data_IF_055450419400
#
_entry.id   IF_055450419400
#
_cell.length_a   1.000
_cell.length_b   1.000
_cell.length_c   1.000
_cell.angle_alpha   90.00
_cell.angle_beta   90.00
_cell.angle_gamma   90.00
#
_symmetry.space_group_name_H-M   'P 1'
#
loop_
_entity.id
_entity.type
_entity.pdbx_description
1 polymer ?
#
# COMPACT_ATOMS: atom_id res chain seq x y z
N UNK A 1 23.12 -25.65 -18.74
CA UNK A 1 24.69 -25.05 -17.56
C UNK A 1 23.30 -23.82 -17.46
N UNK A 2 24.22 -22.36 -18.12
CA UNK A 2 23.50 -21.47 -18.20
C UNK A 2 21.98 -20.58 -17.75
N UNK A 3 21.33 -21.93 -18.60
CA UNK A 3 19.63 -21.56 -18.16
C UNK A 3 19.43 -22.57 -16.86
N UNK A 4 20.05 -23.38 -16.24
CA UNK A 4 19.81 -24.18 -15.12
C UNK A 4 20.57 -23.36 -13.88
N UNK A 5 21.51 -22.67 -13.94
CA UNK A 5 22.14 -21.78 -13.16
C UNK A 5 21.13 -20.54 -12.59
N UNK A 6 20.31 -19.86 -14.12
CA UNK A 6 19.42 -19.30 -13.94
C UNK A 6 18.57 -19.39 -13.29
N UNK A 7 17.70 -20.61 -13.62
CA UNK A 7 16.84 -21.12 -12.90
C UNK A 7 16.68 -21.31 -11.34
N UNK A 8 17.93 -21.83 -11.09
CA UNK A 8 18.24 -22.25 -9.63
C UNK A 8 18.43 -20.52 -8.69
N UNK A 9 18.92 -19.62 -9.14
CA UNK A 9 19.00 -18.39 -8.87
C UNK A 9 17.72 -17.68 -8.56
N UNK A 10 17.53 -17.69 -9.57
CA UNK A 10 15.66 -17.06 -9.74
C UNK A 10 14.99 -17.77 -8.77
N UNK A 11 14.77 -19.15 -8.46
CA UNK A 11 14.08 -20.19 -7.41
C UNK A 11 14.59 -19.65 -6.08
N UNK A 12 15.80 -19.61 -5.72
CA UNK A 12 16.47 -18.78 -4.62
C UNK A 12 16.10 -17.79 -4.33
N UNK A 13 16.06 -16.58 -5.10
CA UNK A 13 15.49 -15.07 -4.96
C UNK A 13 14.00 -15.30 -4.68
N UNK A 14 13.27 -16.10 -5.06
CA UNK A 14 12.03 -16.19 -4.95
C UNK A 14 11.20 -16.38 -3.96
N UNK A 15 12.25 -17.38 -3.43
CA UNK A 15 11.98 -18.10 -1.60
C UNK A 15 12.38 -17.49 -0.75
N UNK A 16 13.29 -16.01 -0.72
CA UNK A 16 13.95 -15.54 0.13
C UNK A 16 13.22 -14.20 0.18
N UNK A 17 12.38 -13.64 -1.22
CA UNK A 17 11.30 -12.52 -1.22
C UNK A 17 10.55 -13.23 -0.44
N UNK A 18 9.62 -14.44 -0.57
CA UNK A 18 8.30 -15.01 0.15
C UNK A 18 8.92 -15.51 1.30
N UNK A 19 9.88 -15.67 1.82
CA UNK A 19 9.93 -15.32 3.07
C UNK A 19 10.16 -13.58 3.74
N UNK A 20 11.10 -13.30 3.24
CA UNK A 20 10.94 -11.52 3.85
C UNK A 20 9.41 -11.13 4.02
N UNK A 21 8.07 -11.73 2.80
CA UNK A 21 6.75 -10.88 3.08
C UNK A 21 6.25 -11.68 4.01
N UNK A 22 6.35 -12.86 4.19
CA UNK A 22 5.51 -13.68 5.48
C UNK A 22 6.32 -12.58 6.73
N UNK A 23 7.60 -12.54 6.99
CA UNK A 23 8.16 -11.83 8.05
C UNK A 23 7.29 -10.74 8.23
N UNK A 24 7.57 -9.52 7.22
CA UNK A 24 6.87 -8.37 7.06
C UNK A 24 5.62 -8.63 7.63
N UNK A 25 4.53 -9.40 7.04
CA UNK A 25 3.15 -9.22 7.70
C UNK A 25 3.44 -9.82 8.59
N UNK A 26 4.43 -10.65 9.57
CA UNK A 26 3.99 -11.52 10.96
C UNK A 26 4.44 -10.13 11.87
N UNK A 27 5.38 -9.16 11.37
CA UNK A 27 5.97 -7.61 12.19
C UNK A 27 4.61 -6.73 12.48
N UNK A 28 4.02 -6.85 10.82
CA UNK A 28 2.86 -5.53 11.20
C UNK A 28 1.83 -6.39 11.78
N UNK A 29 1.45 -6.97 11.70
CA UNK A 29 0.68 -8.15 12.81
C UNK A 29 0.24 -8.03 13.85
N UNK A 30 1.80 -8.30 14.48
CA UNK A 30 2.44 -7.77 15.84
C UNK A 30 2.11 -6.73 16.64
N UNK A 31 2.61 -5.62 15.52
CA UNK A 31 2.35 -4.36 15.86
C UNK A 31 0.79 -3.85 16.04
N UNK A 32 0.48 -4.42 15.28
CA UNK A 32 -1.07 -3.71 15.06
C UNK A 32 -2.20 -4.57 17.00
N UNK A 33 -1.29 -5.75 16.93
CA UNK A 33 -1.91 -6.75 18.16
C UNK A 33 -1.56 -5.75 19.43
N UNK A 34 -0.73 -5.40 19.51
CA UNK A 34 -0.31 -4.72 20.69
C UNK A 34 0.13 -3.44 21.17
N UNK A 35 -0.62 -2.33 19.81
CA UNK A 35 -1.19 -1.41 19.87
C UNK A 35 -3.06 -1.22 20.06
N UNK A 36 -3.55 -2.20 20.00
CA UNK A 36 -5.07 -2.35 19.93
C UNK A 36 -5.27 -3.05 21.49
N UNK A 37 -4.12 -3.99 21.96
CA UNK A 37 -3.95 -4.15 23.32
C UNK A 37 -3.87 -2.98 24.92
N UNK A 38 -2.77 -1.97 24.02
CA UNK A 38 -2.16 -0.66 24.60
C UNK A 38 -3.31 0.45 24.91
N UNK A 39 -4.22 0.62 23.45
CA UNK A 39 -5.00 1.41 23.31
C UNK A 39 -6.50 1.16 24.06
N UNK A 40 -6.85 0.24 24.69
CA UNK A 40 -8.06 -0.24 25.36
C UNK A 40 -8.96 0.97 26.30
N UNK A 41 -7.40 1.50 27.30
CA UNK A 41 -7.67 2.85 27.75
C UNK A 41 -7.71 4.26 27.71
N UNK A 42 -7.76 4.41 26.50
CA UNK A 42 -7.46 6.25 26.36
C UNK A 42 -8.04 6.34 25.19
N UNK A 43 -9.42 7.25 25.23
CA UNK A 43 -9.71 7.64 24.59
C UNK A 43 -9.86 8.91 23.97
N UNK A 44 -8.52 9.15 23.26
CA UNK A 44 -8.61 10.45 23.00
C UNK A 44 -8.32 10.53 20.79
N UNK A 45 -9.91 10.58 20.94
CA UNK A 45 -10.26 10.15 19.22
C UNK A 45 -9.10 11.26 18.20
N UNK A 46 -8.87 12.41 18.79
CA UNK A 46 -8.40 13.50 17.80
C UNK A 46 -6.41 12.55 17.95
N UNK A 47 -6.01 12.51 18.60
CA UNK A 47 -4.42 12.38 18.61
C UNK A 47 -4.57 10.60 17.80
N UNK A 48 -5.78 9.86 17.91
CA UNK A 48 -5.72 8.63 17.41
C UNK A 48 -5.82 9.00 15.80
N UNK A 49 -6.60 9.82 15.31
CA UNK A 49 -7.37 10.46 14.41
C UNK A 49 -5.85 10.45 13.55
N UNK A 50 -5.54 11.85 13.92
CA UNK A 50 -4.11 12.34 13.44
C UNK A 50 -2.64 10.94 13.09
N UNK A 51 -2.61 9.64 13.97
CA UNK A 51 -1.95 9.25 14.12
C UNK A 51 -1.98 8.42 12.73
N UNK A 52 -3.53 7.88 12.41
CA UNK A 52 -4.14 7.27 11.73
C UNK A 52 -3.88 7.82 10.46
N UNK A 53 -3.79 9.11 10.40
CA UNK A 53 -4.11 9.52 8.85
C UNK A 53 -1.91 9.36 8.78
N UNK A 54 -1.40 9.82 9.87
CA UNK A 54 0.10 9.61 9.23
C UNK A 54 0.22 8.40 8.93
N UNK A 55 -0.28 7.43 9.72
CA UNK A 55 -0.20 5.74 9.02
C UNK A 55 -0.23 5.67 8.02
N UNK A 56 -1.81 6.05 7.52
CA UNK A 56 -2.04 6.09 6.05
C UNK A 56 -1.13 6.43 5.14
N UNK A 57 -0.96 7.58 5.09
CA UNK A 57 0.39 8.18 4.16
C UNK A 57 1.76 7.79 4.15
N UNK A 58 2.24 7.13 5.29
CA UNK A 58 3.33 6.09 5.05
C UNK A 58 2.97 4.66 4.02
N UNK A 59 1.96 4.28 4.60
CA UNK A 59 1.29 2.78 3.72
C UNK A 59 1.03 3.54 2.23
N UNK A 60 0.69 4.82 1.51
CA UNK A 60 0.70 4.83 0.76
C UNK A 60 1.86 4.75 0.03
N UNK A 61 2.80 5.55 0.50
CA UNK A 61 4.29 5.78 0.11
C UNK A 61 4.86 4.10 -0.23
N UNK A 62 4.88 3.44 1.23
CA UNK A 62 5.43 1.78 0.57
C UNK A 62 4.60 1.56 0.23
N UNK A 63 3.50 1.26 -0.42
CA UNK A 63 2.72 0.80 -1.64
C UNK A 63 3.09 1.39 -3.18
N UNK A 64 3.84 2.57 -3.28
CA UNK A 64 4.83 2.79 -4.26
C UNK A 64 5.69 1.62 -4.58
N UNK A 65 6.49 1.76 -3.20
CA UNK A 65 7.85 0.53 -3.55
C UNK A 65 7.42 -0.81 -3.79
N UNK A 66 5.91 -1.33 -2.85
CA UNK A 66 5.62 -2.34 -3.72
C UNK A 66 5.46 -2.31 -5.19
N UNK A 67 5.03 -1.45 -5.53
CA UNK A 67 4.80 -1.58 -7.70
C UNK A 67 6.21 -1.98 -8.00
N UNK A 68 6.98 -0.83 -7.41
CA UNK A 68 8.44 -1.18 -7.87
C UNK A 68 8.68 -2.64 -7.80
N UNK A 69 8.68 -3.20 -7.10
CA UNK A 69 8.57 -4.54 -6.94
C UNK A 69 8.10 -5.70 -7.75
N UNK A 70 6.86 -5.12 -7.58
CA UNK A 70 6.14 -6.15 -8.63
C UNK A 70 6.10 -5.80 -9.71
N UNK A 71 6.43 -4.65 -10.47
CA UNK A 71 7.12 -4.75 -12.28
C UNK A 71 8.41 -5.42 -12.27
N UNK A 72 9.39 -5.21 -10.98
CA UNK A 72 10.51 -5.98 -11.44
C UNK A 72 10.47 -7.25 -11.48
N UNK A 73 9.10 -8.18 -10.31
CA UNK A 73 9.01 -9.48 -10.65
C UNK A 73 8.49 -9.83 -11.91
N UNK A 74 7.59 -8.80 -12.31
CA UNK A 74 7.12 -9.06 -13.63
C UNK A 74 7.78 -8.97 -15.03
N UNK A 75 8.83 -7.97 -14.96
CA UNK A 75 9.73 -8.08 -16.37
C UNK A 75 10.97 -9.29 -16.29
N UNK A 76 11.10 -9.74 -15.25
CA UNK A 76 11.91 -11.07 -14.62
C UNK A 76 11.94 -12.12 -15.69
N UNK A 77 10.31 -12.58 -15.26
CA UNK A 77 10.26 -14.25 -15.70
C UNK A 77 9.50 -13.60 -17.07
N UNK A 78 9.88 -15.12 -17.96
CA UNK A 78 9.45 -15.05 -19.12
C UNK A 78 7.89 -15.09 -19.37
N UNK A 79 7.75 -14.16 -20.53
CA UNK A 79 6.15 -13.36 -20.79
C UNK A 79 5.00 -14.52 -21.52
N UNK A 80 4.55 -14.84 -20.35
CA UNK A 80 4.18 -16.61 -20.49
C UNK A 80 2.03 -15.59 -20.10
N UNK A 81 1.30 -16.37 -20.50
CA UNK A 81 -0.16 -15.95 -20.76
C UNK A 81 -0.71 -15.95 -19.18
N UNK A 82 -0.59 -16.84 -18.64
CA UNK A 82 -0.36 -17.37 -17.05
C UNK A 82 0.06 -16.27 -16.31
N UNK A 83 1.31 -16.02 -16.57
CA UNK A 83 1.90 -15.00 -15.41
C UNK A 83 1.27 -13.56 -15.71
N UNK A 84 1.15 -12.71 -17.16
CA UNK A 84 0.65 -12.04 -17.38
C UNK A 84 -0.92 -12.07 -16.85
N UNK A 85 -1.81 -12.82 -16.34
CA UNK A 85 -3.19 -12.68 -15.63
C UNK A 85 -2.75 -12.27 -14.32
N UNK A 86 -1.52 -13.23 -13.32
CA UNK A 86 -1.15 -12.61 -12.28
C UNK A 86 -0.98 -11.35 -11.95
N UNK A 87 -0.52 -10.89 -12.97
CA UNK A 87 0.15 -9.30 -12.70
C UNK A 87 -1.13 -8.81 -13.22
N UNK A 88 -1.91 -8.88 -14.32
CA UNK A 88 -3.19 -7.72 -14.20
C UNK A 88 -4.17 -7.79 -12.93
N UNK A 89 -4.02 -9.41 -12.52
CA UNK A 89 -4.73 -9.65 -10.65
C UNK A 89 -4.15 -8.77 -9.86
N UNK A 90 -2.94 -8.86 -9.83
CA UNK A 90 -1.99 -8.64 -8.42
C UNK A 90 -2.29 -6.48 -8.46
N UNK A 91 -2.01 -5.81 -9.48
CA UNK A 91 -2.06 -4.28 -10.49
C UNK A 91 -4.04 -4.11 -10.07
N UNK A 92 -4.81 -5.17 -10.03
CA UNK A 92 -6.30 -4.65 -9.83
C UNK A 92 -6.62 -4.73 -8.22
N UNK A 93 -5.87 -5.63 -7.71
CA UNK A 93 -5.81 -5.84 -5.94
C UNK A 93 -4.92 -4.71 -5.12
N UNK A 94 -3.80 -4.04 -6.19
CA UNK A 94 -3.05 -2.82 -5.78
C UNK A 94 -4.11 -1.78 -5.92
N UNK A 95 -4.83 -1.52 -7.03
CA UNK A 95 -5.44 -0.30 -7.16
C UNK A 95 -6.78 -0.45 -6.41
N UNK A 96 -7.44 -1.05 -5.61
CA UNK A 96 -8.38 -1.35 -5.29
C UNK A 96 -8.20 -1.11 -3.60
N UNK A 97 -7.20 -1.43 -3.10
CA UNK A 97 -6.89 -1.55 -1.81
C UNK A 97 -6.02 0.14 -1.86
N UNK A 98 -5.01 0.18 -2.46
CA UNK A 98 -5.04 1.95 -2.62
C UNK A 98 -5.94 2.88 -2.66
N UNK A 99 -7.20 2.65 -3.23
CA UNK A 99 -8.21 3.47 -3.33
C UNK A 99 -9.41 3.39 -1.70
N UNK A 100 -9.16 2.07 -1.52
CA UNK A 100 -9.89 1.84 -0.26
C UNK A 100 -9.33 3.06 0.97
N UNK A 101 -7.62 2.60 0.93
CA UNK A 101 -6.87 3.28 1.83
C UNK A 101 -6.96 5.40 1.81
N UNK A 102 -6.82 5.69 0.63
CA UNK A 102 -7.01 7.11 0.46
C UNK A 102 -8.80 7.77 0.60
N UNK A 103 -9.67 6.83 0.65
CA UNK A 103 -10.75 6.75 0.81
C UNK A 103 -11.55 6.94 2.31
N UNK A 104 -10.26 5.97 3.20
CA UNK A 104 -10.81 5.95 4.59
C UNK A 104 -10.30 7.05 4.81
N UNK A 105 -9.18 7.72 4.81
CA UNK A 105 -8.12 8.64 4.83
C UNK A 105 -8.75 10.24 4.65
N UNK A 106 -9.41 10.32 3.26
CA UNK A 106 -9.84 11.72 3.12
C UNK A 106 -11.29 11.59 2.85
N UNK A 107 -11.90 10.43 3.22
CA UNK A 107 -13.59 11.09 2.91
C UNK A 107 -14.05 11.09 2.06
N UNK A 108 -13.37 11.10 0.67
CA UNK A 108 -13.65 11.37 -0.46
C UNK A 108 -13.11 10.97 -1.51
N UNK A 109 -13.93 10.30 -2.82
CA UNK A 109 -13.55 9.64 -3.70
C UNK A 109 -12.70 10.27 -4.49
N UNK A 110 -11.04 9.54 -5.14
CA UNK A 110 -10.14 9.84 -5.88
C UNK A 110 -10.47 10.98 -7.28
N UNK A 111 -11.32 11.20 -7.68
CA UNK A 111 -11.83 11.57 -8.39
C UNK A 111 -13.05 12.70 -8.25
N UNK A 112 -13.15 12.81 -6.95
CA UNK A 112 -13.96 14.01 -6.41
C UNK A 112 -13.19 14.98 -6.45
N UNK A 113 -13.49 16.17 -7.46
CA UNK A 113 -12.76 17.37 -7.29
C UNK A 113 -12.90 18.17 -5.82
N UNK A 114 -11.97 19.42 -5.48
CA UNK A 114 -12.23 19.38 -4.11
C UNK A 114 -12.65 20.75 -4.10
N UNK A 115 -14.13 20.79 -3.60
CA UNK A 115 -15.31 21.93 -3.59
C UNK A 115 -14.20 22.97 -3.54
N UNK A 116 -14.12 24.05 -4.40
CA UNK A 116 -13.78 25.28 -4.77
C UNK A 116 -14.48 26.50 -3.95
N UNK A 117 -15.81 26.00 -2.80
CA UNK A 117 -16.63 26.96 -2.03
C UNK A 117 -15.23 27.92 -0.70
N UNK A 118 -14.64 26.88 -0.14
CA UNK A 118 -13.24 27.60 0.36
C UNK A 118 -12.46 28.73 -0.09
N UNK A 119 -12.38 28.50 -1.50
CA UNK A 119 -11.83 29.84 -2.01
C UNK A 119 -12.59 31.09 -1.78
N UNK A 120 -14.05 30.97 -2.65
CA UNK A 120 -14.75 32.12 -2.39
C UNK A 120 -15.01 32.92 -1.24
N UNK A 121 -14.74 32.04 0.07
CA UNK A 121 -15.35 32.72 1.08
C UNK A 121 -14.37 33.58 1.52
N UNK A 122 -12.34 33.55 1.17
CA UNK A 122 -11.57 34.02 1.35
C UNK A 122 -11.00 35.01 0.57
N UNK A 123 -11.76 35.02 -0.97
CA UNK A 123 -11.43 36.44 -1.39
C UNK A 123 -12.37 37.22 -1.39
N UNK A 124 -13.88 36.53 -0.89
CA UNK A 124 -14.81 37.63 -0.63
C UNK A 124 -15.29 38.59 0.19
N UNK A 125 -14.22 38.29 1.78
CA UNK A 125 -13.84 38.90 2.83
C UNK A 125 -12.27 39.67 2.78
N UNK A 126 -12.23 40.00 1.57
CA UNK A 126 -10.68 40.68 1.14
C UNK A 126 -11.49 42.00 0.23
N UNK A 127 -12.46 42.34 0.12
CA UNK A 127 -13.37 43.45 -0.60
C UNK A 127 -13.77 44.13 1.00
#
# INVERSE_FOLDING_TARGET
MFEEFFHSVVESIAVGIEFLAVVLIAIVFVYALIGSVLHIGKRDITVYRRYKIMIAKVLQTGLEFLVAADIIRTVIVKPNLEEVLVLALLVVVRTFLSWTLTLESEGRWPWQPETEETKSIIEHNKE
#
